data_IF_117126740405
#
_entry.id   IF_117126740405
#
_cell.length_a   1.000
_cell.length_b   1.000
_cell.length_c   1.000
_cell.angle_alpha   90.00
_cell.angle_beta   90.00
_cell.angle_gamma   90.00
#
_symmetry.space_group_name_H-M   'P 1'
#
loop_
_entity.id
_entity.type
_entity.pdbx_description
1 polymer ?
#
# COMPACT_ATOMS: atom_id res chain seq x y z
N UNK A 1 24.43 -38.45 -28.29
CA UNK A 1 23.62 -37.35 -28.93
C UNK A 1 23.20 -36.18 -28.12
N UNK A 2 23.48 -36.44 -26.44
CA UNK A 2 22.44 -36.23 -25.76
C UNK A 2 23.29 -34.87 -24.86
N UNK A 3 23.97 -34.56 -25.53
CA UNK A 3 24.83 -33.07 -25.06
C UNK A 3 24.95 -31.61 -25.43
N UNK A 4 24.42 -32.00 -26.67
CA UNK A 4 24.24 -30.50 -27.13
C UNK A 4 22.32 -30.50 -27.15
N UNK A 5 21.61 -31.26 -27.01
CA UNK A 5 20.39 -31.10 -26.45
C UNK A 5 19.99 -30.47 -25.19
N UNK A 6 20.66 -30.81 -24.15
CA UNK A 6 20.94 -30.47 -22.57
C UNK A 6 21.03 -28.99 -22.78
N UNK A 7 22.35 -28.77 -23.30
CA UNK A 7 22.78 -27.36 -23.75
C UNK A 7 22.04 -26.38 -24.10
N UNK A 8 21.35 -26.84 -25.51
CA UNK A 8 20.23 -26.12 -25.84
C UNK A 8 19.18 -25.37 -24.88
N UNK A 9 18.22 -26.75 -24.36
CA UNK A 9 17.51 -26.53 -22.94
C UNK A 9 17.66 -25.47 -21.99
N UNK A 10 18.27 -25.77 -21.73
CA UNK A 10 19.55 -24.59 -20.43
C UNK A 10 19.47 -23.32 -21.08
N UNK A 11 20.20 -23.37 -22.10
CA UNK A 11 20.33 -21.76 -23.16
C UNK A 11 19.08 -20.99 -22.85
N UNK A 12 17.95 -22.41 -23.35
CA UNK A 12 16.32 -21.59 -23.99
C UNK A 12 15.75 -21.44 -22.26
N UNK A 13 15.76 -21.81 -21.41
CA UNK A 13 15.09 -21.96 -19.82
C UNK A 13 15.90 -20.10 -19.72
N UNK A 14 17.26 -20.07 -19.43
CA UNK A 14 17.97 -18.82 -19.31
C UNK A 14 17.72 -17.40 -19.69
N UNK A 15 17.48 -17.79 -21.50
CA UNK A 15 17.10 -16.80 -22.32
C UNK A 15 15.83 -16.40 -22.31
N UNK A 16 15.07 -16.70 -21.58
CA UNK A 16 13.49 -16.50 -21.55
C UNK A 16 13.79 -15.58 -20.37
N UNK A 17 14.58 -15.75 -19.41
CA UNK A 17 14.30 -14.96 -18.07
C UNK A 17 14.79 -13.84 -18.07
N UNK A 18 15.97 -12.91 -19.08
CA UNK A 18 16.04 -11.98 -19.08
C UNK A 18 15.43 -11.17 -19.97
N UNK A 19 14.24 -11.84 -20.76
CA UNK A 19 13.75 -10.95 -21.97
C UNK A 19 11.84 -10.41 -21.00
N UNK A 20 11.77 -10.47 -20.00
CA UNK A 20 10.55 -10.48 -19.59
C UNK A 20 10.32 -8.78 -19.53
N UNK A 21 10.10 -8.10 -20.32
CA UNK A 21 9.81 -6.42 -20.36
C UNK A 21 9.31 -6.19 -18.66
N UNK A 22 10.11 -5.23 -18.40
CA UNK A 22 9.82 -5.00 -16.64
C UNK A 22 8.47 -4.08 -16.91
N UNK A 23 7.18 -4.18 -18.03
CA UNK A 23 5.74 -3.86 -18.37
C UNK A 23 5.21 -5.33 -17.58
N UNK A 24 5.70 -6.44 -17.50
CA UNK A 24 4.89 -7.55 -16.67
C UNK A 24 5.07 -7.48 -14.69
N UNK A 25 6.17 -7.09 -14.82
CA UNK A 25 6.23 -6.36 -13.29
C UNK A 25 5.46 -5.72 -12.94
N UNK A 26 4.67 -4.42 -13.89
CA UNK A 26 4.18 -3.38 -13.17
C UNK A 26 2.47 -4.01 -13.73
N UNK A 27 2.46 -5.10 -14.31
CA UNK A 27 1.29 -5.42 -14.57
C UNK A 27 0.59 -6.89 -12.86
N UNK A 28 2.19 -6.83 -12.52
CA UNK A 28 1.77 -8.15 -11.22
C UNK A 28 1.29 -6.70 -10.24
N UNK A 29 1.78 -5.65 -10.43
CA UNK A 29 1.06 -4.52 -9.38
C UNK A 29 -0.39 -4.35 -10.02
N UNK A 30 -1.18 -5.62 -9.63
CA UNK A 30 -2.62 -5.22 -9.53
C UNK A 30 -3.05 -4.34 -8.72
N UNK A 31 -3.46 -2.97 -8.51
CA UNK A 31 -4.18 -2.29 -7.55
C UNK A 31 -5.06 -3.57 -7.04
N UNK A 32 -5.04 -3.60 -5.82
CA UNK A 32 -5.41 -4.73 -4.04
C UNK A 32 -6.78 -4.05 -4.00
N UNK A 33 -7.58 -4.63 -5.30
CA UNK A 33 -9.17 -4.47 -5.37
C UNK A 33 -9.43 -5.84 -4.38
N UNK A 34 -9.68 -5.53 -3.09
CA UNK A 34 -9.63 -7.01 -2.14
C UNK A 34 -11.33 -7.18 -2.14
N UNK A 35 -12.40 -6.68 -2.73
CA UNK A 35 -13.65 -6.43 -2.90
C UNK A 35 -14.64 -6.57 -1.72
N UNK A 36 -13.62 -6.60 -0.15
CA UNK A 36 -14.27 -6.25 0.72
C UNK A 36 -14.02 -4.94 1.44
N UNK A 37 -15.02 -4.68 1.52
CA UNK A 37 -15.60 -3.09 2.69
C UNK A 37 -15.11 -3.12 3.52
N UNK A 38 -13.77 -3.12 4.58
CA UNK A 38 -14.12 -3.27 5.72
C UNK A 38 -15.20 -1.73 6.09
N UNK A 39 -15.65 -1.96 7.09
CA UNK A 39 -16.50 -1.33 7.69
C UNK A 39 -15.93 -0.64 9.31
N UNK A 40 -15.10 -0.80 9.63
CA UNK A 40 -14.46 -1.23 11.14
C UNK A 40 -13.97 0.76 11.25
N UNK A 41 -13.63 1.75 10.31
CA UNK A 41 -13.06 2.68 10.99
C UNK A 41 -14.15 3.84 10.02
N UNK A 42 -14.34 4.56 10.60
CA UNK A 42 -15.31 5.69 9.67
C UNK A 42 -14.16 6.27 8.94
N UNK A 43 -15.09 6.93 7.82
CA UNK A 43 -14.75 7.73 7.02
C UNK A 43 -13.39 8.94 7.07
N UNK A 44 -13.39 9.42 8.05
CA UNK A 44 -12.42 10.56 8.99
C UNK A 44 -11.54 9.55 9.10
N UNK A 45 -11.70 8.75 9.86
CA UNK A 45 -10.15 7.83 10.29
C UNK A 45 -9.28 7.66 9.56
N UNK A 46 -9.93 6.56 8.49
CA UNK A 46 -9.22 6.11 6.68
C UNK A 46 -8.82 7.69 6.37
N UNK A 47 -9.02 8.57 6.08
CA UNK A 47 -8.58 9.75 5.69
C UNK A 47 -7.17 10.40 5.78
N UNK A 48 -7.58 10.17 7.60
CA UNK A 48 -5.88 10.30 8.71
C UNK A 48 -5.34 9.03 8.40
N UNK A 49 -5.61 8.25 8.72
CA UNK A 49 -4.58 6.87 7.87
C UNK A 49 -3.74 7.10 6.48
N UNK A 50 -4.99 7.55 5.69
CA UNK A 50 -4.92 7.76 4.30
C UNK A 50 -3.53 8.68 4.01
N UNK A 51 -3.51 9.65 4.74
CA UNK A 51 -2.39 11.06 4.86
C UNK A 51 -1.47 10.51 5.69
N UNK A 52 -1.48 9.94 6.90
CA UNK A 52 -0.19 9.42 7.70
C UNK A 52 0.25 8.41 6.70
N UNK A 53 -0.34 7.45 5.79
CA UNK A 53 0.65 6.24 5.26
C UNK A 53 1.27 7.39 3.92
N UNK A 54 0.93 8.31 3.65
CA UNK A 54 1.36 8.98 2.47
C UNK A 54 2.76 9.68 2.50
N UNK A 55 2.58 10.23 4.47
CA UNK A 55 3.64 10.84 4.81
C UNK A 55 5.26 10.09 4.53
N UNK A 56 4.70 8.79 5.09
CA UNK A 56 5.50 7.59 5.44
C UNK A 56 6.34 7.02 3.93
N UNK A 57 5.31 6.97 3.59
CA UNK A 57 5.31 6.58 1.75
C UNK A 57 5.03 7.25 0.71
N UNK A 58 5.75 8.69 0.50
CA UNK A 58 4.92 9.37 -0.16
C UNK A 58 5.81 9.31 -2.06
N UNK A 59 4.27 9.39 -2.62
CA UNK A 59 4.49 9.24 -4.56
C UNK A 59 5.96 9.73 -4.59
N UNK A 60 6.67 9.12 -5.54
CA UNK A 60 7.99 9.38 -6.09
C UNK A 60 8.10 8.97 -7.40
N UNK A 61 8.84 8.23 -7.56
CA UNK A 61 9.15 7.54 -9.06
C UNK A 61 8.32 6.03 -9.16
N UNK A 62 8.13 5.45 -7.80
CA UNK A 62 7.16 4.31 -7.42
C UNK A 62 5.65 4.86 -7.03
N UNK A 63 4.47 4.22 -6.89
CA UNK A 63 3.30 4.88 -6.77
C UNK A 63 3.26 4.92 -5.04
N UNK A 64 3.12 5.90 -4.81
CA UNK A 64 2.93 6.34 -3.50
C UNK A 64 2.11 5.37 -2.59
N UNK A 65 1.84 5.69 -1.04
CA UNK A 65 0.87 4.82 -0.04
C UNK A 65 -0.56 4.21 0.02
N UNK A 66 -1.05 5.80 -1.00
CA UNK A 66 -2.32 5.92 -1.46
C UNK A 66 -3.28 5.00 -2.74
N UNK A 67 -1.83 5.16 -3.33
CA UNK A 67 -1.50 3.94 -4.80
C UNK A 67 -1.77 3.06 -4.90
N UNK A 68 -0.61 2.03 -3.90
CA UNK A 68 -0.66 1.18 -3.72
C UNK A 68 -1.59 0.17 -2.67
N UNK A 69 -2.54 0.97 -2.05
CA UNK A 69 -3.85 0.77 -1.49
C UNK A 69 -3.33 0.57 0.04
N UNK A 70 -2.73 0.67 0.54
CA UNK A 70 -2.09 0.28 1.81
C UNK A 70 -2.96 1.22 2.89
N UNK A 71 -3.93 2.12 2.87
CA UNK A 71 -4.87 2.01 3.49
C UNK A 71 -6.26 1.38 3.78
N UNK A 72 -6.59 0.39 2.72
CA UNK A 72 -7.67 -0.28 2.79
C UNK A 72 -7.02 -1.51 3.49
N UNK A 73 -5.64 -2.20 2.77
CA UNK A 73 -5.09 -3.32 3.74
C UNK A 73 -4.80 -3.24 4.89
N UNK A 74 -4.62 -1.82 5.33
CA UNK A 74 -4.35 -1.80 7.33
C UNK A 74 -6.12 -2.16 7.67
N UNK A 75 -6.95 -1.50 7.28
CA UNK A 75 -8.23 -1.78 7.93
C UNK A 75 -8.68 -3.86 7.98
N UNK A 76 -7.93 -4.39 6.59
CA UNK A 76 -8.41 -5.68 6.61
C UNK A 76 -7.51 -6.72 7.51
N UNK A 77 -6.00 -5.58 8.13
CA UNK A 77 -5.54 -6.32 8.93
C UNK A 77 -6.18 -6.08 10.30
N UNK A 78 -6.17 -5.20 10.91
CA UNK A 78 -6.86 -4.70 11.83
C UNK A 78 -8.05 -5.46 12.18
N UNK A 79 -8.94 -6.21 11.25
CA UNK A 79 -10.13 -6.96 11.33
C UNK A 79 -9.63 -8.55 11.68
N UNK A 80 -8.92 -9.07 10.47
CA UNK A 80 -8.27 -10.33 10.38
C UNK A 80 -7.09 -11.19 11.56
N UNK A 81 -6.59 -9.52 12.08
CA UNK A 81 -5.74 -10.23 13.09
C UNK A 81 -6.00 -9.97 14.17
N UNK A 82 -6.37 -8.67 14.53
CA UNK A 82 -6.07 -8.21 15.88
C UNK A 82 -7.66 -8.54 16.56
N UNK A 83 -7.38 -8.35 17.82
CA UNK A 83 -8.17 -8.40 19.28
C UNK A 83 -9.22 -6.95 19.57
N UNK A 84 -10.36 -7.27 19.57
CA UNK A 84 -11.35 -6.02 19.55
C UNK A 84 -10.29 -5.21 20.59
N UNK A 85 -9.71 -5.50 21.38
CA UNK A 85 -8.99 -4.03 22.46
C UNK A 85 -7.91 -3.87 21.35
N UNK A 86 -7.38 -4.29 21.04
CA UNK A 86 -6.03 -3.77 20.48
C UNK A 86 -6.90 -2.89 18.70
N UNK A 87 -7.59 -3.15 18.62
CA UNK A 87 -8.47 -2.69 17.26
C UNK A 87 -9.05 -1.38 18.15
N UNK A 88 -9.67 -1.04 19.14
CA UNK A 88 -9.91 0.04 20.01
C UNK A 88 -8.48 1.22 20.40
N UNK A 89 -7.72 0.22 20.79
CA UNK A 89 -6.12 1.47 20.93
C UNK A 89 -5.78 2.01 19.59
N UNK A 90 -6.05 1.43 18.33
CA UNK A 90 -5.45 2.10 17.10
C UNK A 90 -6.68 3.30 16.97
N UNK A 91 -8.25 3.06 17.00
CA UNK A 91 -9.04 3.59 16.33
C UNK A 91 -9.11 4.56 17.54
N UNK A 92 -8.85 4.98 18.55
CA UNK A 92 -8.41 6.07 19.92
C UNK A 92 -7.52 6.39 19.58
N UNK A 93 -6.21 5.84 19.24
CA UNK A 93 -4.75 6.78 18.60
C UNK A 93 -4.92 7.37 17.70
N UNK A 94 -5.74 6.99 16.56
CA UNK A 94 -6.01 8.01 15.68
C UNK A 94 -7.25 9.12 15.47
N UNK A 95 -7.72 8.89 16.95
CA UNK A 95 -8.89 10.08 17.23
C UNK A 95 -7.94 11.25 17.95
N UNK A 96 -7.39 10.56 18.71
CA UNK A 96 -6.25 11.54 19.35
C UNK A 96 -4.81 12.62 18.65
N UNK A 97 -5.00 11.74 17.57
CA UNK A 97 -4.03 12.28 16.56
C UNK A 97 -4.67 13.32 16.06
N UNK A 98 -5.87 12.95 15.46
CA UNK A 98 -6.31 14.18 14.51
C UNK A 98 -6.88 15.31 15.67
N UNK A 99 -6.74 14.78 17.01
CA UNK A 99 -7.42 16.25 18.21
C UNK A 99 -5.69 16.81 18.10
N UNK A 100 -4.68 16.50 18.14
CA UNK A 100 -3.59 17.14 18.52
C UNK A 100 -3.26 17.59 17.17
N UNK A 101 -3.40 16.97 15.69
CA UNK A 101 -2.49 17.62 14.99
C UNK A 101 -3.36 18.71 14.17
N UNK A 102 -4.65 19.21 15.30
CA UNK A 102 -5.66 20.51 15.00
C UNK A 102 -4.61 21.86 15.63
N UNK A 103 -4.27 22.14 16.71
CA UNK A 103 -3.62 22.72 17.42
C UNK A 103 -2.23 23.16 17.20
N UNK A 104 -1.44 21.95 16.71
CA UNK A 104 0.05 21.98 16.81
C UNK A 104 0.64 22.52 15.10
N UNK A 105 -0.36 21.75 13.98
CA UNK A 105 0.19 21.50 12.71
C UNK A 105 -0.91 21.65 11.99
N UNK A 106 -1.38 23.12 11.99
CA UNK A 106 -2.34 23.23 10.66
C UNK A 106 -1.77 23.22 9.66
N UNK A 107 -0.98 22.47 9.11
CA UNK A 107 -0.32 22.79 7.50
C UNK A 107 0.20 21.41 7.00
N UNK A 108 1.29 20.53 7.88
CA UNK A 108 1.30 19.37 7.01
C UNK A 108 0.21 18.08 6.87
N UNK A 109 -0.84 18.03 7.43
CA UNK A 109 -1.54 17.05 7.66
C UNK A 109 -2.58 17.15 6.58
N UNK A 110 -2.69 18.45 6.73
CA UNK A 110 -3.80 19.26 5.76
C UNK A 110 -3.57 19.30 4.43
N UNK A 111 -2.23 19.74 3.97
CA UNK A 111 -1.90 20.15 2.69
C UNK A 111 -1.32 18.93 1.89
N UNK A 112 -0.96 17.77 1.95
CA UNK A 112 -0.82 16.65 1.24
C UNK A 112 -1.95 16.17 0.46
N UNK A 113 -2.86 16.46 0.39
CA UNK A 113 -4.23 16.35 -0.29
C UNK A 113 -4.34 17.48 -1.44
N UNK A 114 -3.70 18.43 -1.24
CA UNK A 114 -3.97 19.54 -2.48
C UNK A 114 -2.84 19.59 -3.44
N UNK A 115 -1.36 19.26 -3.25
CA UNK A 115 -0.39 19.14 -4.31
C UNK A 115 -0.27 18.49 -5.19
N UNK A 116 -1.55 17.43 -5.38
CA UNK A 116 -1.84 16.55 -6.37
C UNK A 116 -2.71 17.74 -7.64
N UNK A 117 -2.80 18.73 -8.27
CA UNK A 117 -2.74 19.20 -9.47
C UNK A 117 -1.98 20.49 -9.73
#
# INVERSE_FOLDING_TARGET
MQRREAVRLVTAVFGVSLAVPETVFARLAEPMDLGIKPKLMTGKQRKTLAAISECIIPKTDTPGAIEAGVPRWFEILLQDCYTAENQKVVLDGLTNLDAECKPNMGRICQTQNGAAN
#
